data_IF_536656011713
#
_entry.id   IF_536656011713
#
_cell.length_a   1.000
_cell.length_b   1.000
_cell.length_c   1.000
_cell.angle_alpha   90.00
_cell.angle_beta   90.00
_cell.angle_gamma   90.00
#
_symmetry.space_group_name_H-M   'P 1'
#
loop_
_entity.id
_entity.type
_entity.pdbx_description
1 polymer ?
#
# COMPACT_ATOMS: atom_id res chain seq x y z
N UNK A 1 112.23 34.99 8.64
CA UNK A 1 111.89 33.82 8.96
C UNK A 1 110.76 33.05 8.51
N UNK A 2 110.36 32.47 8.02
CA UNK A 2 108.86 31.77 7.83
C UNK A 2 108.99 30.51 9.20
N UNK A 3 108.10 31.24 9.82
CA UNK A 3 107.78 30.64 10.72
C UNK A 3 106.94 29.49 10.97
N UNK A 4 107.59 28.17 11.43
CA UNK A 4 107.19 26.90 11.19
C UNK A 4 105.74 26.68 11.83
N UNK A 5 105.07 26.35 11.22
CA UNK A 5 103.83 25.36 11.16
C UNK A 5 103.83 24.56 12.33
N UNK A 6 103.42 24.63 13.19
CA UNK A 6 103.56 23.74 14.15
C UNK A 6 102.48 22.40 13.67
N UNK A 7 102.37 21.32 13.70
CA UNK A 7 101.50 20.43 13.74
C UNK A 7 100.40 20.28 14.19
N UNK A 8 100.25 21.09 15.62
CA UNK A 8 98.77 21.40 15.63
C UNK A 8 97.93 22.65 15.13
N UNK A 9 99.23 23.85 14.37
CA UNK A 9 98.26 24.68 13.53
C UNK A 9 97.96 23.47 12.24
N UNK A 10 98.09 23.02 11.65
CA UNK A 10 97.95 22.12 10.40
C UNK A 10 96.96 21.44 10.60
N UNK A 11 96.67 20.81 11.73
CA UNK A 11 95.53 19.65 12.72
C UNK A 11 94.77 20.91 12.54
N UNK A 12 94.56 22.11 13.31
CA UNK A 12 93.13 22.43 13.41
C UNK A 12 93.11 23.55 11.74
N UNK A 13 93.73 23.77 11.26
CA UNK A 13 93.59 24.30 9.83
C UNK A 13 92.69 22.51 9.29
N UNK A 14 92.60 21.67 9.26
CA UNK A 14 92.13 20.53 8.42
C UNK A 14 91.03 20.60 9.46
N UNK A 15 90.85 20.49 10.88
CA UNK A 15 89.22 20.79 11.73
C UNK A 15 88.56 21.46 11.06
N UNK A 16 89.00 23.32 11.01
CA UNK A 16 88.09 24.09 10.68
C UNK A 16 87.70 23.84 9.04
N UNK A 17 88.61 23.25 7.78
CA UNK A 17 88.09 23.06 6.68
C UNK A 17 87.06 22.07 6.84
N UNK A 18 87.15 20.68 7.44
CA UNK A 18 86.04 19.95 7.95
C UNK A 18 84.91 20.61 8.29
N UNK A 19 85.19 21.22 9.52
CA UNK A 19 83.89 22.13 9.88
C UNK A 19 83.08 22.79 8.84
N UNK A 20 83.80 23.50 8.59
CA UNK A 20 83.35 24.73 6.90
C UNK A 20 82.55 23.69 5.93
N UNK A 21 83.49 22.72 5.41
CA UNK A 21 83.05 22.73 4.27
C UNK A 21 82.09 21.15 3.99
N UNK A 22 82.39 20.74 5.54
CA UNK A 22 81.54 19.11 6.03
C UNK A 22 80.20 18.85 6.87
N UNK A 23 80.55 19.73 7.70
CA UNK A 23 79.69 19.76 9.25
C UNK A 23 78.44 20.59 8.81
N UNK A 24 79.02 22.08 8.49
CA UNK A 24 78.03 22.67 8.62
C UNK A 24 76.59 23.25 7.28
N UNK A 25 77.58 22.38 6.03
CA UNK A 25 76.30 22.06 5.02
C UNK A 25 75.07 20.55 5.22
N UNK A 26 76.17 20.17 6.27
CA UNK A 26 75.79 18.50 6.46
C UNK A 26 74.67 18.66 7.50
N UNK A 27 75.05 20.00 8.75
CA UNK A 27 74.05 20.41 9.27
C UNK A 27 72.39 20.99 8.93
N UNK A 28 73.07 21.89 8.06
CA UNK A 28 71.94 22.58 7.14
C UNK A 28 71.03 22.01 6.44
N UNK A 29 71.78 20.69 5.58
CA UNK A 29 70.92 19.53 5.14
C UNK A 29 70.06 18.87 6.06
N UNK A 30 70.48 18.69 7.25
CA UNK A 30 69.50 18.13 8.13
C UNK A 30 68.57 18.89 8.49
N UNK A 31 69.11 19.78 9.01
CA UNK A 31 68.22 20.92 9.34
C UNK A 31 67.21 21.37 8.13
N UNK A 32 66.99 21.42 6.90
CA UNK A 32 66.13 21.45 6.10
C UNK A 32 65.33 20.08 5.87
N UNK A 33 66.25 18.71 5.73
CA UNK A 33 64.95 17.36 6.41
C UNK A 33 64.03 17.61 7.15
N UNK A 34 64.14 17.78 8.55
CA UNK A 34 63.48 18.07 9.18
C UNK A 34 62.95 18.96 9.41
N UNK A 35 62.65 20.24 8.68
CA UNK A 35 61.57 21.29 8.09
C UNK A 35 60.72 20.66 7.02
N UNK A 36 61.53 20.20 6.30
CA UNK A 36 60.11 19.43 5.15
C UNK A 36 59.54 18.65 5.99
N UNK A 37 60.22 17.65 6.78
CA UNK A 37 59.22 16.47 7.40
C UNK A 37 57.64 16.87 7.97
N UNK A 38 57.98 18.18 8.92
CA UNK A 38 57.50 18.82 9.77
C UNK A 38 56.14 19.71 8.54
N UNK A 39 57.15 20.00 7.67
CA UNK A 39 55.61 20.64 6.38
C UNK A 39 54.78 19.50 6.11
N UNK A 40 55.62 18.55 5.81
CA UNK A 40 54.68 17.20 5.04
C UNK A 40 54.05 16.68 6.29
N UNK A 41 54.13 16.68 7.70
CA UNK A 41 53.10 16.15 8.93
C UNK A 41 52.12 17.37 8.71
N UNK A 42 52.34 18.40 9.00
CA UNK A 42 51.31 19.27 9.22
C UNK A 42 50.65 19.23 7.41
N UNK A 43 50.94 18.99 6.44
CA UNK A 43 49.70 18.73 4.91
C UNK A 43 49.08 17.74 5.75
N UNK A 44 49.70 16.27 5.92
CA UNK A 44 48.54 15.16 6.60
C UNK A 44 47.77 15.46 7.36
N UNK A 45 47.88 16.31 8.39
CA UNK A 45 47.04 16.41 9.65
C UNK A 45 45.82 17.28 9.04
N UNK A 46 46.38 18.62 8.18
CA UNK A 46 45.25 19.23 7.43
C UNK A 46 44.42 18.52 6.42
N UNK A 47 45.09 17.67 5.60
CA UNK A 47 44.30 16.73 5.02
C UNK A 47 43.20 16.11 5.88
N UNK A 48 44.09 14.88 6.95
CA UNK A 48 43.08 14.43 7.33
C UNK A 48 41.66 15.31 8.58
N UNK A 49 42.11 16.40 8.87
CA UNK A 49 41.56 17.52 9.53
C UNK A 49 40.36 17.78 8.20
N UNK A 50 40.15 17.95 7.21
CA UNK A 50 39.18 18.28 5.67
C UNK A 50 38.29 17.05 5.57
N UNK A 51 39.13 15.78 5.26
CA UNK A 51 38.53 14.50 5.58
C UNK A 51 37.50 14.82 6.41
N UNK A 52 38.21 14.36 7.65
CA UNK A 52 37.15 13.96 8.92
C UNK A 52 35.87 15.14 9.29
N UNK A 53 36.18 16.68 8.29
CA UNK A 53 34.98 17.40 8.33
C UNK A 53 33.87 17.08 7.09
N UNK A 54 34.46 16.84 5.63
CA UNK A 54 33.88 15.97 5.41
C UNK A 54 33.05 14.79 5.51
N UNK A 55 33.35 14.26 6.42
CA UNK A 55 32.83 12.63 6.76
C UNK A 55 31.44 13.21 7.76
N UNK A 56 31.74 14.03 8.36
CA UNK A 56 30.76 14.76 9.36
C UNK A 56 29.61 15.21 8.78
N UNK A 57 30.24 16.20 8.19
CA UNK A 57 29.18 17.32 6.98
C UNK A 57 28.52 16.60 5.86
N UNK A 58 28.71 15.06 5.67
CA UNK A 58 28.29 13.80 4.65
C UNK A 58 27.27 13.12 5.56
N UNK A 59 27.39 12.86 6.90
CA UNK A 59 26.89 12.17 7.56
C UNK A 59 25.89 12.64 8.45
N UNK A 60 25.98 14.00 8.42
CA UNK A 60 24.77 15.16 8.79
C UNK A 60 23.80 15.41 7.45
N UNK A 61 24.05 15.14 6.17
CA UNK A 61 23.00 15.47 5.48
C UNK A 61 22.36 14.13 5.31
N UNK A 62 23.04 13.02 5.38
CA UNK A 62 22.70 12.11 4.71
C UNK A 62 21.23 11.55 6.40
N UNK A 63 21.80 12.19 7.45
CA UNK A 63 20.88 12.04 8.35
C UNK A 63 19.24 12.79 8.13
N UNK A 64 19.73 14.42 7.79
CA UNK A 64 18.64 14.75 7.36
C UNK A 64 17.46 14.47 6.50
N UNK A 65 17.83 13.59 5.59
CA UNK A 65 17.90 12.95 4.59
C UNK A 65 16.91 11.72 4.74
N UNK A 66 17.73 11.04 5.69
CA UNK A 66 16.52 9.78 6.24
C UNK A 66 15.46 10.07 7.35
N UNK A 67 15.75 11.31 8.16
CA UNK A 67 14.72 11.92 8.86
C UNK A 67 13.47 12.23 7.30
N UNK A 68 13.72 12.62 6.63
CA UNK A 68 12.61 13.82 5.98
C UNK A 68 12.24 12.25 4.95
N UNK A 69 12.51 10.81 4.53
CA UNK A 69 11.96 9.94 4.39
C UNK A 69 11.38 9.55 5.45
N UNK A 70 11.83 9.19 6.80
CA UNK A 70 10.67 8.36 7.39
C UNK A 70 9.90 9.41 7.80
N UNK A 71 10.08 10.44 7.92
CA UNK A 71 8.88 10.92 7.92
C UNK A 71 7.62 11.15 7.13
N UNK A 72 8.07 11.28 5.83
CA UNK A 72 6.93 11.02 4.77
C UNK A 72 6.31 9.33 4.62
N UNK A 73 7.50 8.84 5.01
CA UNK A 73 7.04 7.44 5.35
C UNK A 73 6.11 7.25 6.67
N UNK A 74 6.28 8.28 7.64
CA UNK A 74 5.08 7.81 8.95
C UNK A 74 4.04 8.44 8.37
N UNK A 75 3.90 9.39 7.89
CA UNK A 75 2.61 9.90 7.26
C UNK A 75 1.70 9.11 6.84
N UNK A 76 2.68 8.78 5.42
CA UNK A 76 2.15 8.08 4.61
C UNK A 76 1.28 6.23 5.31
N UNK A 77 2.21 5.67 6.54
CA UNK A 77 1.34 4.49 7.42
C UNK A 77 0.36 5.63 8.26
N UNK A 78 0.34 6.28 8.59
CA UNK A 78 -1.15 6.82 9.24
C UNK A 78 -1.97 6.83 8.23
N UNK A 79 -1.81 7.54 6.66
CA UNK A 79 -2.75 7.29 6.39
C UNK A 79 -3.52 6.27 6.13
N UNK A 80 -2.72 5.26 5.63
CA UNK A 80 -2.89 4.24 5.24
C UNK A 80 -3.61 3.18 5.95
N UNK A 81 -3.31 3.71 7.43
CA UNK A 81 -4.05 2.82 8.50
C UNK A 81 -5.42 3.31 9.16
N UNK A 82 -5.84 4.56 8.69
CA UNK A 82 -7.01 5.28 8.50
C UNK A 82 -8.03 4.38 7.54
N UNK A 83 -7.39 4.39 5.86
CA UNK A 83 -8.23 3.90 5.02
C UNK A 83 -8.23 2.13 5.40
N UNK A 84 -7.49 1.49 6.07
CA UNK A 84 -7.65 0.38 6.50
C UNK A 84 -8.72 0.23 7.32
N UNK A 85 -8.84 1.19 8.42
CA UNK A 85 -9.66 1.43 9.38
C UNK A 85 -11.09 1.89 9.09
N UNK A 86 -11.25 2.25 8.24
CA UNK A 86 -12.74 2.54 7.39
C UNK A 86 -13.22 1.49 6.73
N UNK A 87 -12.26 0.52 5.81
CA UNK A 87 -12.82 -0.47 5.39
C UNK A 87 -13.26 -1.13 6.10
N UNK A 88 -12.47 -1.59 7.04
CA UNK A 88 -12.83 -2.32 8.44
C UNK A 88 -13.92 -1.98 8.79
N UNK A 89 -14.30 -0.64 8.62
CA UNK A 89 -15.71 -0.43 9.40
C UNK A 89 -16.75 -0.80 8.20
N UNK A 90 -16.51 -0.34 7.25
CA UNK A 90 -17.79 -0.86 6.46
C UNK A 90 -17.77 -2.66 6.17
N UNK A 91 -16.34 -3.23 6.22
CA UNK A 91 -16.64 -4.58 5.79
C UNK A 91 -17.19 -5.40 7.06
N UNK A 92 -17.44 -5.02 8.30
CA UNK A 92 -17.41 -5.66 9.71
C UNK A 92 -18.69 -5.16 10.40
N UNK A 93 -18.67 -3.82 9.98
CA UNK A 93 -20.43 -2.96 10.52
C UNK A 93 -21.53 -2.97 9.35
N UNK A 94 -20.97 -2.05 8.48
CA UNK A 94 -21.81 -1.80 7.66
C UNK A 94 -22.62 -2.93 7.02
N UNK A 95 -21.50 -3.72 5.94
CA UNK A 95 -22.00 -4.87 4.89
C UNK A 95 -22.63 -5.59 6.04
N UNK A 96 -23.20 -6.33 7.46
CA UNK A 96 -23.42 -7.04 7.80
C UNK A 96 -24.53 -6.63 8.30
N UNK A 97 -24.75 -5.72 8.82
CA UNK A 97 -26.35 -5.01 9.20
C UNK A 97 -26.90 -5.19 7.89
N UNK A 98 -26.48 -4.52 6.57
CA UNK A 98 -27.32 -4.82 5.21
C UNK A 98 -27.76 -5.88 4.86
N UNK A 99 -26.60 -6.71 5.12
CA UNK A 99 -27.44 -8.43 4.65
C UNK A 99 -28.32 -8.67 5.76
N UNK A 100 -28.33 -8.19 6.89
CA UNK A 100 -29.53 -8.49 7.91
C UNK A 100 -30.74 -8.45 7.65
N UNK A 101 -31.05 -6.33 7.02
CA UNK A 101 -31.82 -5.94 6.70
C UNK A 101 -32.46 -6.51 5.32
N UNK A 102 -31.46 -6.93 4.50
CA UNK A 102 -32.07 -7.63 2.92
C UNK A 102 -32.68 -9.25 3.68
N UNK A 103 -31.79 -9.99 4.27
CA UNK A 103 -32.13 -11.12 4.28
C UNK A 103 -33.89 -11.69 4.74
N UNK A 104 -33.70 -10.83 5.64
CA UNK A 104 -35.24 -11.04 6.22
C UNK A 104 -36.73 -10.89 5.54
N UNK A 105 -36.63 -9.72 4.56
CA UNK A 105 -37.42 -9.69 3.56
C UNK A 105 -37.91 -10.15 2.44
N UNK A 106 -35.93 -11.11 2.01
CA UNK A 106 -36.29 -12.07 0.81
C UNK A 106 -36.45 -13.09 1.21
N UNK A 107 -36.90 -13.30 2.59
CA UNK A 107 -37.67 -14.93 3.08
C UNK A 107 -38.91 -15.08 2.74
N UNK A 108 -39.78 -13.59 3.21
CA UNK A 108 -41.01 -13.36 2.67
C UNK A 108 -41.69 -14.03 1.88
N UNK A 109 -43.00 -14.87 1.59
CA UNK A 109 -43.48 -15.03 0.09
C UNK A 109 -43.75 -14.10 -0.18
N UNK A 110 -44.53 -13.55 0.14
CA UNK A 110 -45.23 -12.34 0.03
C UNK A 110 -44.74 -11.33 -1.02
N UNK A 111 -43.13 -11.32 -0.45
CA UNK A 111 -42.37 -9.80 -1.12
C UNK A 111 -41.77 -11.04 -2.68
N UNK A 112 -41.53 -12.31 -2.60
CA UNK A 112 -40.94 -13.15 -3.59
C UNK A 112 -42.23 -13.49 -4.56
N UNK A 113 -43.83 -13.30 -4.02
CA UNK A 113 -44.73 -13.48 -5.35
C UNK A 113 -45.01 -11.98 -5.87
N UNK A 114 -44.52 -11.21 -5.76
CA UNK A 114 -44.59 -9.83 -6.04
C UNK A 114 -43.23 -9.51 -6.75
N UNK A 115 -42.40 -10.03 -6.20
CA UNK A 115 -41.31 -9.91 -7.54
C UNK A 115 -40.88 -10.89 -8.75
N UNK A 116 -41.50 -12.04 -8.46
CA UNK A 116 -41.88 -13.18 -9.47
C UNK A 116 -43.05 -12.19 -10.80
N UNK A 117 -44.18 -11.47 -9.86
CA UNK A 117 -45.33 -11.01 -10.84
C UNK A 117 -44.71 -9.63 -11.70
N UNK A 118 -43.71 -8.74 -11.07
CA UNK A 118 -42.93 -8.05 -11.49
C UNK A 118 -42.02 -8.24 -12.68
N UNK A 119 -41.36 -9.22 -12.58
CA UNK A 119 -40.67 -10.39 -13.49
C UNK A 119 -41.17 -10.55 -14.41
N UNK A 120 -42.30 -11.00 -14.61
CA UNK A 120 -42.82 -11.80 -15.50
C UNK A 120 -43.82 -10.52 -16.26
N UNK A 121 -44.97 -9.90 -15.28
CA UNK A 121 -44.84 -8.56 -16.13
C UNK A 121 -44.10 -7.62 -16.89
N UNK A 122 -42.85 -7.58 -16.66
CA UNK A 122 -41.89 -6.95 -17.25
C UNK A 122 -41.71 -7.53 -18.55
N UNK A 123 -41.52 -9.05 -18.53
CA UNK A 123 -41.23 -9.97 -19.80
C UNK A 123 -42.22 -9.40 -20.70
N UNK A 124 -43.20 -9.90 -20.02
CA UNK A 124 -44.64 -9.45 -21.01
C UNK A 124 -44.68 -8.08 -21.76
N UNK A 125 -44.14 -6.95 -21.10
CA UNK A 125 -44.29 -5.57 -21.78
C UNK A 125 -42.99 -6.04 -23.24
N UNK A 126 -42.19 -6.34 -23.13
CA UNK A 126 -40.92 -6.43 -24.03
C UNK A 126 -41.20 -7.57 -24.89
N UNK A 127 -42.43 -8.23 -25.20
CA UNK A 127 -42.90 -9.02 -26.15
C UNK A 127 -42.65 -10.50 -25.31
N UNK A 128 -41.25 -10.66 -24.79
CA UNK A 128 -41.05 -12.42 -24.85
C UNK A 128 -41.80 -13.11 -24.23
N UNK A 129 -42.22 -14.45 -25.26
CA UNK A 129 -43.09 -15.31 -25.03
C UNK A 129 -42.00 -16.70 -24.99
N UNK A 130 -41.58 -16.49 -23.66
CA UNK A 130 -40.30 -17.23 -22.78
C UNK A 130 -41.19 -18.64 -21.98
N UNK A 131 -40.75 -19.82 -22.19
CA UNK A 131 -40.98 -20.67 -21.07
C UNK A 131 -40.09 -20.68 -19.78
N UNK A 132 -40.56 -20.24 -18.83
CA UNK A 132 -39.65 -19.74 -17.36
C UNK A 132 -39.65 -20.88 -16.40
N UNK A 133 -38.94 -20.55 -15.65
CA UNK A 133 -38.93 -21.43 -14.84
C UNK A 133 -38.08 -20.58 -13.40
N UNK A 134 -38.72 -20.83 -12.43
CA UNK A 134 -38.71 -19.82 -11.31
C UNK A 134 -37.85 -20.78 -9.72
N UNK A 135 -36.93 -20.13 -9.22
CA UNK A 135 -36.30 -20.47 -8.20
C UNK A 135 -36.48 -20.27 -6.79
N UNK A 136 -36.67 -20.76 -6.06
CA UNK A 136 -36.40 -19.99 -4.83
C UNK A 136 -35.78 -20.72 -3.68
N UNK A 137 -35.61 -19.74 -2.53
CA UNK A 137 -35.10 -20.43 -1.21
C UNK A 137 -35.12 -21.74 -0.71
N UNK A 138 -35.09 -22.86 -0.32
CA UNK A 138 -35.38 -24.05 0.69
C UNK A 138 -36.13 -22.90 2.08
N UNK A 139 -35.60 -22.22 2.41
CA UNK A 139 -35.98 -21.81 3.66
C UNK A 139 -37.64 -21.28 3.53
N UNK A 140 -38.27 -21.06 2.07
CA UNK A 140 -39.81 -20.54 2.02
C UNK A 140 -40.63 -21.41 1.07
N UNK A 141 -41.92 -21.73 1.76
CA UNK A 141 -42.86 -22.77 1.22
C UNK A 141 -43.14 -22.53 -0.20
N UNK A 142 -42.45 -22.74 -0.76
CA UNK A 142 -43.33 -23.48 -2.38
C UNK A 142 -44.69 -23.29 -2.82
N UNK A 143 -45.29 -23.84 -2.03
CA UNK A 143 -47.00 -23.55 -1.90
C UNK A 143 -47.26 -22.52 -1.12
N UNK A 144 -46.92 -21.86 -0.29
CA UNK A 144 -47.39 -20.30 0.06
C UNK A 144 -46.92 -19.46 -0.94
N UNK A 145 -45.56 -19.49 -1.46
CA UNK A 145 -45.47 -18.68 -2.95
C UNK A 145 -46.95 -19.10 -3.87
N UNK A 146 -46.62 -19.95 -4.41
CA UNK A 146 -47.97 -20.58 -5.40
C UNK A 146 -49.23 -20.29 -4.98
N UNK A 147 -50.08 -19.95 -3.81
CA UNK A 147 -50.80 -19.67 -3.24
C UNK A 147 -51.34 -18.10 -3.58
N UNK A 148 -50.03 -17.22 -3.27
CA UNK A 148 -50.12 -15.72 -3.93
C UNK A 148 -49.70 -15.77 -5.36
N UNK A 149 -49.19 -16.68 -5.97
CA UNK A 149 -48.83 -16.12 -7.17
C UNK A 149 -50.51 -16.23 -8.28
N UNK A 150 -50.91 -15.17 -9.02
CA UNK A 150 -52.15 -14.99 -9.65
C UNK A 150 -52.13 -16.29 -11.31
N UNK A 151 -53.17 -16.88 -11.45
CA UNK A 151 -53.30 -18.22 -12.01
C UNK A 151 -52.60 -17.41 -13.87
N UNK A 152 -52.55 -16.52 -14.68
CA UNK A 152 -51.79 -16.38 -15.34
C UNK A 152 -50.18 -16.28 -14.87
N UNK A 153 -49.81 -16.01 -14.42
CA UNK A 153 -47.98 -16.11 -14.03
C UNK A 153 -48.04 -17.83 -13.67
N UNK A 154 -48.67 -18.48 -12.74
CA UNK A 154 -48.82 -20.24 -12.76
C UNK A 154 -48.61 -20.71 -14.25
N UNK A 155 -49.18 -20.01 -15.06
CA UNK A 155 -49.29 -20.84 -16.58
C UNK A 155 -48.16 -20.47 -17.37
N UNK A 156 -47.38 -19.26 -17.12
CA UNK A 156 -46.11 -19.16 -17.83
C UNK A 156 -45.08 -19.77 -16.91
N UNK A 157 -45.12 -20.11 -16.16
CA UNK A 157 -43.77 -21.56 -15.12
C UNK A 157 -44.35 -22.99 -15.71
N UNK A 158 -42.86 -23.50 -16.45
CA UNK A 158 -43.07 -24.59 -17.03
C UNK A 158 -43.48 -25.81 -16.11
N UNK A 159 -42.86 -25.62 -15.18
CA UNK A 159 -43.54 -26.79 -13.81
C UNK A 159 -44.95 -26.29 -12.98
N UNK A 160 -45.41 -25.22 -13.68
CA UNK A 160 -46.69 -24.85 -13.23
C UNK A 160 -46.59 -24.06 -11.86
N UNK A 161 -45.47 -23.90 -11.55
CA UNK A 161 -45.32 -23.37 -9.95
C UNK A 161 -44.15 -23.10 -9.69
N UNK A 162 -43.41 -22.66 -8.48
CA UNK A 162 -41.68 -22.11 -7.94
C UNK A 162 -41.03 -23.57 -7.46
N UNK A 163 -39.85 -23.78 -8.16
CA UNK A 163 -38.79 -25.23 -7.66
C UNK A 163 -38.17 -24.14 -6.21
N UNK A 164 -37.95 -25.43 -5.68
CA UNK A 164 -36.61 -24.95 -4.43
C UNK A 164 -35.31 -25.44 -4.72
N UNK A 165 -34.44 -24.67 -4.24
CA UNK A 165 -33.01 -25.03 -4.22
C UNK A 165 -32.52 -24.02 -3.03
N UNK A 166 -31.20 -24.19 -3.24
CA UNK A 166 -30.30 -24.12 -1.91
C UNK A 166 -29.66 -22.45 -1.89
N UNK A 167 -30.58 -21.50 -2.36
CA UNK A 167 -30.27 -20.52 -2.26
C UNK A 167 -30.89 -19.76 -1.30
N UNK A 168 -29.96 -18.50 -0.74
CA UNK A 168 -30.32 -18.23 0.51
C UNK A 168 -31.70 -17.25 1.15
N UNK A 169 -31.67 -16.75 0.11
CA UNK A 169 -33.31 -15.65 -0.35
C UNK A 169 -33.72 -15.62 -1.78
N UNK A 170 -34.31 -14.64 -1.90
CA UNK A 170 -34.61 -14.16 -3.47
C UNK A 170 -35.52 -15.13 -4.21
N UNK A 171 -34.98 -14.90 -5.65
CA UNK A 171 -35.78 -15.95 -6.64
C UNK A 171 -34.27 -15.76 -7.66
N UNK A 172 -34.84 -16.61 -8.05
CA UNK A 172 -33.99 -16.70 -9.66
C UNK A 172 -34.83 -17.00 -10.86
N UNK A 173 -35.04 -15.87 -11.75
CA UNK A 173 -35.90 -16.70 -13.15
C UNK A 173 -35.13 -17.11 -14.28
N UNK A 174 -35.28 -18.20 -14.87
CA UNK A 174 -34.30 -18.59 -15.68
C UNK A 174 -35.35 -18.71 -17.49
N UNK A 175 -34.89 -18.32 -18.08
CA UNK A 175 -35.88 -18.10 -19.05
C UNK A 175 -34.88 -19.43 -20.07
N UNK A 176 -35.66 -20.42 -20.16
CA UNK A 176 -35.11 -21.55 -20.70
C UNK A 176 -35.07 -21.81 -22.19
N UNK A 177 -35.40 -20.64 -22.96
CA UNK A 177 -35.23 -20.49 -24.75
C UNK A 177 -33.94 -20.17 -24.61
N UNK A 178 -33.42 -18.82 -23.89
CA UNK A 178 -32.53 -17.49 -23.86
C UNK A 178 -31.21 -18.37 -23.29
N UNK A 179 -31.66 -19.23 -21.88
CA UNK A 179 -30.08 -19.36 -21.25
C UNK A 179 -30.27 -18.13 -21.11
N UNK A 180 -30.99 -17.50 -20.47
CA UNK A 180 -30.58 -16.12 -19.44
C UNK A 180 -31.36 -16.83 -18.10
N UNK A 181 -30.71 -15.70 -17.27
CA UNK A 181 -30.92 -16.40 -15.81
C UNK A 181 -30.80 -14.63 -14.96
N UNK A 182 -32.33 -14.31 -14.74
CA UNK A 182 -32.52 -13.40 -13.64
C UNK A 182 -32.31 -13.53 -11.97
N UNK A 183 -31.07 -12.92 -11.36
CA UNK A 183 -30.89 -13.46 -10.43
C UNK A 183 -31.08 -11.97 -9.28
N UNK A 184 -32.15 -12.49 -8.52
CA UNK A 184 -32.50 -11.56 -7.36
C UNK A 184 -32.85 -11.94 -6.21
N UNK A 185 -31.34 -12.81 -6.13
CA UNK A 185 -31.19 -13.67 -4.56
C UNK A 185 -30.98 -12.24 -3.68
N UNK A 186 -30.90 -12.57 -2.49
CA UNK A 186 -30.10 -11.58 -1.50
C UNK A 186 -29.14 -11.11 -1.33
N UNK A 187 -28.14 -12.13 -1.56
CA UNK A 187 -26.80 -12.25 -1.93
C UNK A 187 -26.56 -10.49 -3.41
N UNK A 188 -27.23 -11.00 -4.74
CA UNK A 188 -28.02 -10.01 -5.55
C UNK A 188 -28.07 -8.20 -4.77
N UNK A 189 -29.38 -8.59 -4.05
CA UNK A 189 -29.35 -7.53 -4.06
C UNK A 189 -28.84 -6.86 -2.96
N UNK A 190 -28.37 -7.35 -2.18
CA UNK A 190 -27.36 -7.05 -0.83
C UNK A 190 -26.38 -5.92 -1.88
N UNK A 191 -25.63 -6.74 -2.61
CA UNK A 191 -24.77 -5.91 -3.69
C UNK A 191 -25.16 -4.93 -4.29
N UNK A 192 -26.57 -4.79 -4.78
CA UNK A 192 -27.14 -3.84 -5.68
C UNK A 192 -27.28 -2.59 -4.98
N UNK A 193 -28.04 -2.82 -3.83
CA UNK A 193 -28.21 -1.88 -2.64
C UNK A 193 -26.95 -1.36 -1.76
N UNK A 194 -25.34 -1.93 -1.78
CA UNK A 194 -24.81 -1.45 -1.32
C UNK A 194 -24.00 -0.65 -2.16
N UNK A 195 -24.14 -1.18 -3.04
CA UNK A 195 -23.40 0.22 -4.40
C UNK A 195 -24.01 1.47 -4.62
N UNK A 196 -25.51 1.54 -4.19
CA UNK A 196 -26.02 2.51 -4.19
C UNK A 196 -25.23 3.91 -2.72
N UNK A 197 -25.57 3.04 -1.46
CA UNK A 197 -25.69 3.74 -0.50
C UNK A 197 -24.26 3.75 0.54
N UNK A 198 -23.71 2.80 -0.22
CA UNK A 198 -22.09 3.01 0.22
C UNK A 198 -20.76 4.04 0.47
N UNK A 199 -21.24 5.23 -0.60
CA UNK A 199 -21.18 6.63 -0.73
C UNK A 199 -21.74 7.32 0.20
N UNK A 200 -22.94 7.04 0.44
CA UNK A 200 -23.50 7.75 1.35
C UNK A 200 -23.43 8.04 2.70
N UNK A 201 -23.07 6.32 2.94
CA UNK A 201 -22.52 5.71 4.34
C UNK A 201 -21.31 6.20 4.55
N UNK A 202 -20.18 6.35 3.64
CA UNK A 202 -19.00 7.25 3.87
C UNK A 202 -18.75 8.30 4.30
N UNK A 203 -19.90 9.10 3.49
CA UNK A 203 -19.85 10.28 3.45
C UNK A 203 -20.69 10.96 5.14
N UNK A 204 -21.65 10.24 5.55
CA UNK A 204 -22.18 9.97 6.73
C UNK A 204 -20.95 9.95 7.83
N UNK A 205 -20.70 8.62 7.76
CA UNK A 205 -19.49 8.27 9.13
C UNK A 205 -17.89 8.72 8.97
N UNK A 206 -17.18 9.05 7.97
CA UNK A 206 -16.17 9.52 7.84
C UNK A 206 -16.03 10.88 7.16
N UNK A 207 -17.24 11.83 6.24
CA UNK A 207 -16.93 12.89 5.57
C UNK A 207 -16.91 13.53 6.80
N UNK A 208 -16.05 15.35 6.69
CA UNK A 208 -15.87 16.33 7.72
C UNK A 208 -17.14 16.63 7.78
#
# INVERSE_FOLDING_TARGET
MKGLETGKDKVKKICDVLKRETLEPAKQEAEGIVASAREQADEILADAHREAKKMVENAHLEIEKQKTIFQASLTQACRQTLEVLKEKIEHQLFNPELSKLVARPMQDPKLIAQLIHAIIHALDKEGTEADLSVVISSAISARAVNELLASDVIQRLKEKGVLVSSIGGGIEVKLLKDNITIDLSDETVKELVAAYIRKDFREFIFGK
#
